data_IF_930267995933
#
_entry.id   IF_930267995933
#
_cell.length_a   1.000
_cell.length_b   1.000
_cell.length_c   1.000
_cell.angle_alpha   90.00
_cell.angle_beta   90.00
_cell.angle_gamma   90.00
#
_symmetry.space_group_name_H-M   'P 1'
#
loop_
_entity.id
_entity.type
_entity.pdbx_description
1 polymer ?
#
# COMPACT_ATOMS: atom_id res chain seq x y z
N UNK A 1 15.24 -52.91 -36.25
CA UNK A 1 13.44 -52.34 -35.58
C UNK A 1 13.89 -51.47 -34.42
N UNK A 2 13.48 -50.68 -34.09
CA UNK A 2 13.17 -49.45 -33.24
C UNK A 2 14.94 -48.62 -33.00
N UNK A 3 15.06 -47.62 -33.44
CA UNK A 3 15.88 -46.62 -32.44
C UNK A 3 15.12 -46.11 -31.26
N UNK A 4 15.67 -45.96 -30.34
CA UNK A 4 15.14 -45.42 -28.86
C UNK A 4 15.18 -43.63 -28.75
N UNK A 5 14.04 -43.47 -29.09
CA UNK A 5 14.85 -41.51 -28.79
C UNK A 5 14.28 -41.03 -27.33
N UNK A 6 14.83 -40.69 -26.35
CA UNK A 6 14.23 -40.57 -25.05
C UNK A 6 13.91 -39.12 -24.94
N UNK A 7 12.52 -38.93 -25.32
CA UNK A 7 12.00 -36.90 -25.02
C UNK A 7 12.38 -36.77 -23.38
N UNK A 8 13.23 -35.84 -23.08
CA UNK A 8 12.59 -35.32 -21.85
C UNK A 8 11.81 -34.07 -21.48
N UNK A 9 10.41 -34.29 -21.16
CA UNK A 9 9.89 -32.85 -21.24
C UNK A 9 10.41 -32.34 -19.87
N UNK A 10 10.58 -30.43 -20.27
CA UNK A 10 11.09 -30.00 -19.26
C UNK A 10 9.79 -29.65 -19.11
N UNK A 11 9.50 -29.66 -17.66
CA UNK A 11 8.15 -29.07 -16.79
C UNK A 11 8.28 -27.75 -16.51
N UNK A 12 7.92 -26.35 -17.04
CA UNK A 12 8.35 -24.80 -16.61
C UNK A 12 7.12 -25.14 -15.19
N UNK A 13 7.74 -25.31 -13.69
CA UNK A 13 7.06 -25.17 -12.94
C UNK A 13 6.81 -23.47 -12.89
N UNK A 14 5.14 -22.89 -13.74
CA UNK A 14 5.06 -21.39 -13.34
C UNK A 14 4.55 -21.68 -11.65
N UNK A 15 5.08 -21.42 -11.05
CA UNK A 15 4.60 -20.37 -10.12
C UNK A 15 3.54 -19.79 -10.02
N UNK A 16 2.49 -20.00 -10.29
CA UNK A 16 1.10 -18.89 -9.54
C UNK A 16 1.46 -18.71 -8.34
N UNK A 17 1.53 -17.22 -8.26
CA UNK A 17 1.76 -16.59 -7.22
C UNK A 17 0.22 -16.57 -6.98
N UNK A 18 -0.59 -17.17 -5.61
CA UNK A 18 -2.14 -16.89 -5.38
C UNK A 18 -1.83 -15.25 -4.72
N UNK A 19 -2.05 -14.29 -5.76
CA UNK A 19 -1.87 -12.95 -4.78
C UNK A 19 -3.00 -12.88 -3.49
N UNK A 20 -2.57 -12.69 -2.92
CA UNK A 20 -3.25 -12.23 -1.35
C UNK A 20 -4.09 -11.19 -1.81
N UNK A 21 -5.56 -11.27 -1.40
CA UNK A 21 -6.21 -10.38 -1.28
C UNK A 21 -6.11 -9.35 -0.45
N UNK A 22 -5.38 -7.75 -0.35
CA UNK A 22 -4.91 -6.76 0.51
C UNK A 22 -5.54 -6.58 1.62
N UNK A 23 -5.46 -6.46 2.98
CA UNK A 23 -5.98 -6.53 3.67
C UNK A 23 -6.09 -5.31 5.18
N UNK A 24 -6.73 -4.88 5.66
CA UNK A 24 -7.02 -3.95 6.98
C UNK A 24 -5.01 -3.36 7.60
N UNK A 25 -5.15 -2.18 7.00
CA UNK A 25 -3.94 -1.73 7.44
C UNK A 25 -2.24 -2.29 6.86
N UNK A 26 -2.49 -2.78 5.91
CA UNK A 26 -1.89 -3.11 4.58
C UNK A 26 -1.20 -1.94 3.78
N UNK A 27 -1.74 -0.99 3.40
CA UNK A 27 -1.54 0.15 3.07
C UNK A 27 -1.79 1.04 4.49
N UNK A 28 -0.91 2.49 4.22
CA UNK A 28 -1.58 3.46 5.30
C UNK A 28 -0.97 4.87 4.33
N UNK A 29 -1.75 6.03 4.79
CA UNK A 29 -1.75 7.20 4.59
C UNK A 29 -0.77 8.15 5.08
N UNK A 30 0.51 8.64 4.77
CA UNK A 30 1.49 9.17 4.49
C UNK A 30 2.10 10.80 4.21
N UNK A 31 0.79 11.40 3.62
CA UNK A 31 0.45 12.59 3.36
C UNK A 31 -0.91 12.95 3.36
N UNK A 32 -1.30 13.83 3.35
CA UNK A 32 -2.51 14.65 3.70
C UNK A 32 -2.69 16.35 3.12
N UNK A 33 -3.20 16.69 2.08
CA UNK A 33 -2.85 18.15 1.61
C UNK A 33 -4.43 18.55 1.26
N UNK A 34 -5.00 19.53 2.37
CA UNK A 34 -6.58 19.83 1.32
C UNK A 34 -6.05 21.02 0.46
N UNK A 35 -5.23 21.95 0.72
CA UNK A 35 -5.11 22.70 -0.15
C UNK A 35 -4.56 22.82 -1.61
N UNK A 36 -3.79 21.33 -1.75
CA UNK A 36 -3.42 21.11 -3.36
C UNK A 36 -4.07 19.95 -3.77
N UNK A 37 -5.39 19.57 -2.89
CA UNK A 37 -5.82 18.27 -3.13
C UNK A 37 -5.43 17.26 -3.47
N UNK A 38 -4.61 16.63 -2.56
CA UNK A 38 -3.43 15.83 -2.85
C UNK A 38 -3.22 14.36 -1.31
N UNK A 39 -3.06 12.98 -1.85
CA UNK A 39 -2.46 12.37 -0.36
C UNK A 39 -1.22 11.52 -1.26
N UNK A 40 -0.20 10.73 0.26
CA UNK A 40 0.14 9.43 -0.41
C UNK A 40 0.24 8.49 0.35
N UNK A 41 0.13 6.84 -0.35
CA UNK A 41 0.44 6.02 0.90
C UNK A 41 1.16 5.12 0.84
N UNK A 42 1.79 4.28 1.72
CA UNK A 42 2.66 3.19 1.97
C UNK A 42 1.94 2.08 1.58
N UNK A 43 2.25 1.10 0.79
CA UNK A 43 1.85 -0.04 0.96
C UNK A 43 3.50 -1.06 2.09
N UNK A 44 2.98 -1.97 2.43
CA UNK A 44 3.52 -2.68 3.79
C UNK A 44 3.66 -4.06 3.22
N UNK A 45 2.90 -4.66 2.00
CA UNK A 45 3.09 -5.77 2.03
C UNK A 45 3.36 -5.54 -0.01
N UNK A 46 3.67 -6.80 -0.70
CA UNK A 46 3.51 -6.44 -2.09
C UNK A 46 1.96 -6.54 -2.73
N UNK A 47 1.56 -5.06 -3.78
CA UNK A 47 0.65 -5.15 -4.08
C UNK A 47 0.54 -5.62 -6.16
N UNK A 48 -0.25 -7.06 -5.94
CA UNK A 48 -0.38 -7.17 -7.16
C UNK A 48 -0.60 -6.46 -8.41
N UNK A 49 0.38 -6.87 -9.54
CA UNK A 49 -0.36 -5.65 -10.72
C UNK A 49 -2.00 -5.66 -11.24
N UNK A 50 -2.57 -4.75 -11.57
CA UNK A 50 -3.80 -5.08 -11.72
C UNK A 50 -4.54 -5.07 -11.13
N UNK A 51 -4.75 -4.47 -9.99
CA UNK A 51 -5.43 -4.50 -8.75
C UNK A 51 -5.74 -3.26 -8.31
N UNK A 52 -7.46 -3.27 -8.35
CA UNK A 52 -8.01 -2.17 -8.05
C UNK A 52 -8.39 -1.62 -6.64
N UNK A 53 -8.00 -0.87 -6.34
CA UNK A 53 -8.31 0.17 -4.85
C UNK A 53 -8.91 1.10 -4.93
N UNK A 54 -10.24 1.72 -3.94
CA UNK A 54 -10.70 2.78 -4.37
C UNK A 54 -10.31 3.72 -3.15
N UNK A 55 -11.18 5.06 -3.18
CA UNK A 55 -10.96 6.31 -2.78
C UNK A 55 -12.01 6.89 -2.26
N UNK A 56 -12.74 7.39 -1.72
CA UNK A 56 -13.76 8.21 -1.06
C UNK A 56 -13.65 9.16 0.41
N UNK A 57 -13.75 10.13 0.11
CA UNK A 57 -14.08 11.11 1.51
C UNK A 57 -15.49 11.08 1.84
N UNK A 58 -16.61 10.64 1.14
CA UNK A 58 -18.18 10.37 2.03
C UNK A 58 -18.26 9.97 2.99
N UNK A 59 -18.93 10.37 3.70
CA UNK A 59 -18.90 9.34 5.36
C UNK A 59 -19.76 8.37 5.38
N UNK A 60 -19.15 7.20 6.15
CA UNK A 60 -19.40 5.72 6.09
C UNK A 60 -20.54 5.51 7.00
N UNK A 61 -21.51 5.37 6.88
CA UNK A 61 -22.78 5.17 8.39
C UNK A 61 -22.21 3.60 8.89
N UNK A 62 -21.65 2.50 8.51
CA UNK A 62 -20.91 1.22 8.52
C UNK A 62 -22.13 0.45 7.56
N UNK A 63 -22.61 0.54 6.49
CA UNK A 63 -22.76 -0.10 5.55
C UNK A 63 -23.06 0.29 4.62
N UNK A 64 -23.29 1.82 4.16
CA UNK A 64 -23.09 2.27 3.15
C UNK A 64 -22.58 3.80 3.28
N UNK A 65 -21.45 4.67 2.03
CA UNK A 65 -21.26 5.77 1.90
C UNK A 65 -22.78 6.86 1.70
N UNK A 66 -22.80 8.29 2.21
CA UNK A 66 -24.01 9.13 2.12
C UNK A 66 -23.50 9.29 0.65
N UNK A 67 -24.10 10.62 0.09
CA UNK A 67 -23.87 11.20 -0.94
C UNK A 67 -23.60 12.70 -0.16
N UNK A 68 -22.73 13.38 -1.42
CA UNK A 68 -22.33 14.84 -1.68
C UNK A 68 -21.04 15.14 -2.71
N UNK A 69 -20.10 13.81 -2.12
CA UNK A 69 -18.33 13.91 -2.81
C UNK A 69 -18.29 12.61 -3.54
N UNK A 70 -17.30 12.46 -3.52
CA UNK A 70 -16.10 12.08 -4.57
C UNK A 70 -16.21 10.94 -4.36
N UNK A 71 -15.97 9.97 -4.95
CA UNK A 71 -14.75 8.70 -5.52
C UNK A 71 -14.01 8.80 -6.21
N UNK A 72 -12.73 7.78 -5.98
CA UNK A 72 -11.64 7.59 -7.06
C UNK A 72 -11.38 6.50 -6.86
N UNK A 73 -10.95 5.69 -8.39
CA UNK A 73 -10.82 4.63 -8.88
C UNK A 73 -9.19 4.33 -9.15
N UNK A 74 -7.83 4.07 -8.22
CA UNK A 74 -6.67 3.39 -8.89
C UNK A 74 -6.91 1.82 -8.97
N UNK A 75 -6.40 1.97 -10.34
CA UNK A 75 -5.55 0.86 -10.59
C UNK A 75 -4.41 1.11 -10.48
N UNK A 76 -3.53 -0.12 -10.07
CA UNK A 76 -2.28 -0.20 -10.00
C UNK A 76 -1.28 -0.21 -10.97
N UNK A 77 -1.80 -0.98 -12.20
CA UNK A 77 -1.05 -0.47 -13.54
C UNK A 77 -0.50 -2.15 -13.84
N UNK A 78 0.24 -2.76 -15.03
CA UNK A 78 0.69 -3.55 -15.08
C UNK A 78 1.96 -4.55 -14.72
N UNK A 79 2.35 -3.88 -13.34
CA UNK A 79 3.16 -4.19 -12.88
C UNK A 79 3.10 -4.29 -11.23
N UNK A 80 3.71 -5.38 -10.71
CA UNK A 80 3.28 -5.44 -9.01
C UNK A 80 3.92 -3.92 -8.40
N UNK A 81 3.78 -3.56 -7.23
CA UNK A 81 4.00 -2.81 -6.99
C UNK A 81 5.06 -3.36 -5.02
N UNK A 82 5.98 -3.17 -4.92
CA UNK A 82 6.34 -3.44 -4.00
C UNK A 82 6.40 -2.93 -2.60
N UNK A 83 6.44 -4.08 -1.43
CA UNK A 83 6.39 -3.44 0.07
C UNK A 83 7.49 -2.04 0.12
N UNK A 84 7.00 -1.13 0.78
CA UNK A 84 7.77 -0.10 1.29
C UNK A 84 7.10 0.89 0.15
N UNK A 85 6.81 0.73 -0.87
CA UNK A 85 6.62 1.41 -1.99
C UNK A 85 5.72 3.24 -1.58
N UNK A 86 6.00 4.01 -1.50
CA UNK A 86 5.26 5.27 -1.47
C UNK A 86 4.81 5.99 -2.69
N UNK A 87 3.18 6.02 -2.74
CA UNK A 87 2.51 6.19 -4.18
C UNK A 87 1.68 7.45 -3.76
N UNK A 88 2.07 8.40 -4.67
CA UNK A 88 1.45 9.82 -4.52
C UNK A 88 0.54 9.67 -5.19
N UNK A 89 -0.79 10.67 -5.05
CA UNK A 89 -2.25 10.65 -5.37
C UNK A 89 -2.03 12.49 -5.59
N UNK A 90 -1.88 13.29 -6.88
CA UNK A 90 -2.04 14.84 -7.03
C UNK A 90 -3.40 15.40 -7.64
N UNK A 91 -3.55 16.43 -7.32
CA UNK A 91 -4.21 17.28 -8.39
C UNK A 91 -5.58 16.35 -8.34
N UNK A 92 -6.42 15.59 -7.37
CA UNK A 92 -7.18 14.77 -7.12
C UNK A 92 -8.65 15.50 -7.66
N UNK A 93 -8.76 16.64 -7.58
CA UNK A 93 -10.31 17.40 -7.77
C UNK A 93 -10.08 18.18 -9.47
N UNK A 94 -9.24 17.90 -9.73
CA UNK A 94 -8.94 18.07 -11.50
C UNK A 94 -9.17 16.91 -12.56
N UNK A 95 -9.42 17.27 -13.66
CA UNK A 95 -9.34 15.80 -14.57
C UNK A 95 -7.60 15.71 -15.02
N UNK A 96 -6.73 16.52 -14.58
CA UNK A 96 -5.42 16.33 -14.52
C UNK A 96 -4.89 15.47 -13.25
N UNK A 97 -5.96 15.04 -12.92
CA UNK A 97 -5.58 14.04 -11.40
C UNK A 97 -4.69 12.94 -11.72
N UNK A 98 -3.42 12.73 -11.05
CA UNK A 98 -2.31 11.73 -11.53
C UNK A 98 -2.34 10.60 -10.39
N UNK A 99 -1.76 9.51 -10.45
CA UNK A 99 -0.72 8.76 -9.34
C UNK A 99 0.32 8.38 -9.33
N UNK A 100 1.64 8.60 -8.77
CA UNK A 100 2.75 8.25 -9.27
C UNK A 100 2.84 6.96 -10.15
N UNK A 101 2.12 5.29 -9.35
CA UNK A 101 1.58 3.92 -9.97
C UNK A 101 1.02 4.05 -10.57
N UNK A 102 0.58 3.51 -11.84
CA UNK A 102 -0.67 3.38 -12.10
C UNK A 102 -1.99 4.40 -12.64
N UNK A 103 -2.88 4.21 -13.02
CA UNK A 103 -3.63 5.38 -13.55
C UNK A 103 -4.97 5.92 -12.34
N UNK A 104 -5.35 7.37 -11.84
CA UNK A 104 -6.22 7.60 -11.08
C UNK A 104 -7.58 8.02 -12.03
N UNK A 105 -8.82 7.85 -11.92
CA UNK A 105 -9.86 8.38 -12.17
C UNK A 105 -11.10 8.62 -11.18
N UNK A 106 -11.71 9.39 -11.22
CA UNK A 106 -12.44 10.00 -10.60
C UNK A 106 -14.41 10.08 -10.72
N UNK A 107 -15.25 9.37 -9.90
CA UNK A 107 -16.32 9.60 -10.06
C UNK A 107 -17.15 10.21 -9.14
N UNK A 108 -18.07 10.97 -9.25
CA UNK A 108 -19.26 12.09 -8.25
C UNK A 108 -19.04 13.20 -8.50
N UNK A 109 -18.86 14.16 -7.98
CA UNK A 109 -18.84 15.89 -7.35
C UNK A 109 -17.69 16.36 -6.13
N UNK A 110 -17.68 17.13 -6.61
CA UNK A 110 -16.81 17.66 -4.92
C UNK A 110 -15.67 16.99 -4.92
N UNK A 111 -14.46 16.84 -6.15
CA UNK A 111 -13.43 16.20 -5.61
C UNK A 111 -12.04 17.02 -4.63
N UNK A 112 -12.61 18.13 -4.25
CA UNK A 112 -11.52 18.35 -3.44
C UNK A 112 -11.90 17.96 -2.16
N UNK A 113 -10.71 18.11 -1.66
CA UNK A 113 -10.68 17.90 0.19
C UNK A 113 -10.62 18.94 0.83
N UNK A 114 -11.79 19.13 1.83
CA UNK A 114 -12.10 20.32 2.70
C UNK A 114 -11.03 20.31 3.77
N UNK A 115 -10.65 21.58 4.06
CA UNK A 115 -9.47 22.31 5.30
C UNK A 115 -10.34 21.85 6.28
N UNK A 116 -11.58 21.87 6.70
CA UNK A 116 -12.69 22.07 7.31
C UNK A 116 -13.40 20.53 7.83
N UNK A 117 -12.09 19.69 8.14
CA UNK A 117 -12.90 18.44 8.52
C UNK A 117 -13.04 17.53 7.34
N UNK A 118 -12.53 16.53 7.36
CA UNK A 118 -12.42 15.40 6.45
C UNK A 118 -11.75 14.12 6.74
N UNK A 119 -12.22 13.15 6.32
CA UNK A 119 -12.22 11.58 6.52
C UNK A 119 -11.40 11.36 4.75
N UNK A 120 -10.86 10.59 4.90
CA UNK A 120 -10.54 9.73 3.38
C UNK A 120 -10.30 8.58 3.91
N UNK A 121 -10.83 7.62 2.91
CA UNK A 121 -10.60 5.80 3.04
C UNK A 121 -9.79 5.58 1.74
N UNK A 122 -9.41 4.07 1.95
CA UNK A 122 -8.52 3.56 0.90
C UNK A 122 -9.42 2.50 1.15
N UNK A 123 -10.18 1.51 0.13
CA UNK A 123 -10.68 0.63 0.54
C UNK A 123 -10.78 -0.40 -0.87
N UNK A 124 -11.23 -1.93 -0.49
CA UNK A 124 -11.28 -2.83 -1.55
C UNK A 124 -12.75 -3.09 -1.78
N UNK A 125 -13.66 -3.26 -2.99
CA UNK A 125 -15.09 -3.59 -3.37
C UNK A 125 -15.16 -4.17 -4.39
N UNK A 126 -16.83 -5.20 -4.48
CA UNK A 126 -16.77 -5.24 -5.97
C UNK A 126 -16.58 -4.18 -6.63
N UNK A 127 -17.34 -3.02 -6.62
CA UNK A 127 -17.70 -1.81 -7.57
C UNK A 127 -17.33 -0.35 -6.07
N UNK A 128 -17.42 0.41 -6.67
CA UNK A 128 -16.86 1.81 -5.98
C UNK A 128 -18.04 2.22 -4.77
N UNK A 129 -18.94 1.74 -4.70
CA UNK A 129 -20.38 2.73 -4.10
C UNK A 129 -20.47 0.86 -2.92
N UNK A 130 -19.39 -0.43 -2.82
CA UNK A 130 -19.69 -1.47 -2.10
C UNK A 130 -18.66 -2.06 -1.89
N UNK A 131 -18.12 -1.39 -0.41
CA UNK A 131 -17.03 -1.65 0.39
C UNK A 131 -16.90 -3.00 0.87
N UNK A 132 -15.95 -3.90 0.52
CA UNK A 132 -15.71 -5.46 0.92
C UNK A 132 -14.48 -5.21 2.28
N UNK A 133 -13.56 -4.57 1.85
CA UNK A 133 -12.35 -4.37 3.55
C UNK A 133 -12.19 -3.19 2.92
N UNK A 134 -12.18 -2.15 4.35
CA UNK A 134 -11.21 -1.09 4.76
C UNK A 134 -9.89 -1.21 4.41
N UNK A 135 -9.01 -0.84 4.04
CA UNK A 135 -7.63 -0.69 3.77
C UNK A 135 -7.11 0.12 4.49
N UNK A 136 -6.80 0.99 4.82
CA UNK A 136 -6.41 2.37 5.78
C UNK A 136 -7.79 3.46 5.91
N UNK A 137 -7.22 4.57 6.76
CA UNK A 137 -8.28 5.79 7.05
C UNK A 137 -7.25 6.85 7.25
N UNK A 138 -7.10 8.11 6.93
CA UNK A 138 -6.86 9.61 7.25
C UNK A 138 -8.04 10.39 7.63
N UNK A 139 -7.75 10.72 9.14
CA UNK A 139 -8.93 11.83 9.44
C UNK A 139 -8.61 13.27 10.06
N UNK A 140 -9.14 14.50 9.56
CA UNK A 140 -8.98 15.49 10.24
C UNK A 140 -9.93 16.39 10.92
N UNK A 141 -11.07 14.98 11.58
CA UNK A 141 -11.98 15.17 12.16
C UNK A 141 -12.43 14.82 13.37
N UNK A 142 -11.75 13.52 13.09
CA UNK A 142 -11.63 12.48 14.72
C UNK A 142 -11.82 11.12 14.19
N UNK A 143 -12.50 10.00 15.19
CA UNK A 143 -12.44 9.40 14.89
C UNK A 143 -13.99 8.51 14.27
N UNK A 144 -14.95 9.42 14.49
CA UNK A 144 -16.24 9.13 13.97
C UNK A 144 -16.65 8.68 12.77
N UNK A 145 -16.17 8.61 11.61
CA UNK A 145 -16.25 8.49 10.50
C UNK A 145 -15.58 7.10 10.29
N UNK A 146 -14.25 7.19 10.91
CA UNK A 146 -13.51 5.66 10.91
C UNK A 146 -14.27 4.37 11.74
N UNK A 147 -14.37 5.13 12.95
CA UNK A 147 -14.92 3.44 13.51
C UNK A 147 -16.25 2.57 12.92
N UNK A 148 -17.14 3.13 12.15
CA UNK A 148 -18.22 2.28 11.49
C UNK A 148 -17.61 1.73 10.55
N UNK A 149 -16.35 2.28 9.76
CA UNK A 149 -15.26 1.11 8.56
C UNK A 149 -14.33 0.05 9.17
N UNK A 150 -14.69 0.26 10.52
CA UNK A 150 -13.46 -0.50 11.81
C UNK A 150 -12.11 -0.39 11.05
N UNK A 151 -11.85 0.99 11.31
CA UNK A 151 -10.45 1.18 11.35
C UNK A 151 -10.68 1.82 12.70
N UNK A 152 -9.01 1.61 13.20
CA UNK A 152 -9.22 2.33 14.66
C UNK A 152 -7.70 3.14 14.38
N UNK A 153 -7.39 4.52 15.00
CA UNK A 153 -6.43 5.71 15.55
C UNK A 153 -5.20 4.71 16.00
N UNK A 154 -3.84 4.79 15.38
CA UNK A 154 -2.82 4.57 15.83
C UNK A 154 -2.95 2.71 15.36
N UNK A 155 -3.34 2.31 14.70
CA UNK A 155 -3.50 0.82 14.39
C UNK A 155 -3.84 0.28 12.74
N UNK A 156 -4.52 1.03 11.82
CA UNK A 156 -4.99 1.01 10.62
C UNK A 156 -5.55 2.20 10.03
N UNK A 157 -5.85 3.44 10.87
CA UNK A 157 -6.06 5.00 10.32
C UNK A 157 -5.30 5.73 11.20
N UNK A 158 -4.77 6.88 10.89
CA UNK A 158 -4.59 7.72 11.48
C UNK A 158 -5.27 9.37 11.77
N UNK A 159 -5.59 9.66 12.97
CA UNK A 159 -6.28 11.00 13.26
C UNK A 159 -5.01 11.64 13.20
N UNK A 160 -4.98 13.22 12.60
CA UNK A 160 -4.65 14.33 12.18
C UNK A 160 -5.48 15.82 13.03
N UNK A 161 -4.56 16.30 13.62
CA UNK A 161 -5.47 17.92 14.21
C UNK A 161 -6.49 17.96 13.37
N UNK A 162 -7.59 18.59 13.91
CA UNK A 162 -8.73 18.57 13.47
C UNK A 162 -8.32 20.16 12.46
N UNK A 163 -8.95 19.65 11.29
CA UNK A 163 -8.91 20.89 9.66
C UNK A 163 -7.29 20.78 9.80
N UNK A 164 -6.91 20.10 9.62
CA UNK A 164 -5.56 19.71 9.35
C UNK A 164 -5.83 20.77 7.46
N UNK A 165 -4.99 21.31 7.72
CA UNK A 165 -4.68 21.77 5.45
C UNK A 165 -3.58 20.90 5.10
N UNK A 166 -2.53 20.39 5.56
CA UNK A 166 -1.43 19.78 5.44
C UNK A 166 -0.87 18.94 6.11
N UNK A 167 -0.51 17.45 6.16
CA UNK A 167 0.38 16.55 6.64
C UNK A 167 1.05 15.94 6.27
N UNK A 168 2.37 15.94 6.89
CA UNK A 168 3.60 14.38 6.20
C UNK A 168 3.85 13.61 7.19
N UNK A 169 3.87 12.01 7.28
CA UNK A 169 4.52 11.73 7.95
C UNK A 169 6.50 11.98 8.01
N UNK A 170 7.03 12.06 9.07
CA UNK A 170 8.32 12.62 8.87
C UNK A 170 8.66 11.57 9.77
N UNK A 171 8.89 10.44 10.74
CA UNK A 171 9.31 9.08 11.67
C UNK A 171 10.63 8.56 10.32
N UNK A 172 10.70 7.75 11.11
CA UNK A 172 11.72 6.68 10.32
C UNK A 172 10.84 6.14 9.08
N UNK A 173 12.03 5.96 8.06
CA UNK A 173 11.39 5.36 6.72
C UNK A 173 12.55 4.02 6.58
N UNK A 174 13.54 3.77 7.50
CA UNK A 174 14.44 2.84 7.55
C UNK A 174 14.61 2.09 8.90
N UNK A 175 15.37 1.18 8.95
CA UNK A 175 15.67 0.63 10.60
C UNK A 175 14.76 -0.76 11.11
N UNK A 176 13.64 -0.67 10.72
CA UNK A 176 12.57 -1.87 10.81
C UNK A 176 12.57 -2.95 10.39
N UNK A 177 12.77 -4.27 10.70
CA UNK A 177 12.93 -5.66 10.28
C UNK A 177 11.76 -5.91 9.69
N UNK A 178 10.82 -5.67 9.53
CA UNK A 178 9.49 -6.27 8.76
C UNK A 178 8.76 -4.50 8.52
N UNK A 179 8.31 -4.14 7.12
CA UNK A 179 7.68 -3.13 6.92
C UNK A 179 6.58 -2.62 7.62
N UNK A 180 5.73 -4.31 7.97
CA UNK A 180 4.65 -4.33 8.92
C UNK A 180 4.40 -3.23 10.18
N UNK A 181 6.07 -3.32 11.05
CA UNK A 181 6.68 -3.03 11.95
C UNK A 181 6.69 -1.24 11.97
N UNK A 182 6.54 -0.70 10.85
CA UNK A 182 6.38 0.71 10.40
C UNK A 182 4.80 1.06 10.48
N UNK A 183 3.68 0.35 10.40
CA UNK A 183 2.35 1.00 10.63
C UNK A 183 1.83 1.77 11.88
N UNK A 184 2.48 1.23 12.83
CA UNK A 184 2.26 1.76 14.51
C UNK A 184 2.61 2.76 14.52
N UNK A 185 4.07 2.74 13.75
CA UNK A 185 4.27 4.66 13.42
C UNK A 185 4.14 5.68 12.35
N UNK A 186 3.48 5.10 10.91
CA UNK A 186 2.91 5.87 10.43
C UNK A 186 1.09 6.18 10.62
N UNK A 187 0.67 4.97 11.61
CA UNK A 187 -0.45 5.35 12.04
C UNK A 187 -0.99 6.35 13.92
N UNK A 188 0.55 6.56 13.75
CA UNK A 188 0.44 7.62 15.05
C UNK A 188 1.07 8.78 14.48
N UNK A 189 0.24 10.15 14.65
CA UNK A 189 0.48 11.54 14.30
C UNK A 189 1.29 12.13 15.35
N UNK A 190 2.00 11.42 16.30
CA UNK A 190 2.90 11.87 16.97
C UNK A 190 4.40 12.12 16.10
N UNK A 191 4.21 11.11 14.84
CA UNK A 191 5.35 10.89 14.08
C UNK A 191 4.86 11.95 12.88
N UNK A 192 4.07 12.90 12.63
CA UNK A 192 3.73 13.67 11.55
C UNK A 192 4.12 15.35 11.79
N UNK A 193 4.28 15.88 10.55
CA UNK A 193 4.30 17.31 10.56
C UNK A 193 2.97 17.68 10.44
N UNK A 194 1.94 18.65 11.27
CA UNK A 194 0.55 18.81 10.72
C UNK A 194 0.62 20.49 10.92
N UNK A 195 0.06 21.10 9.72
CA UNK A 195 -0.07 22.53 9.54
C UNK A 195 -1.96 22.95 9.58
N UNK A 196 -2.00 23.82 10.20
CA UNK A 196 -3.72 24.08 10.14
C UNK A 196 -3.39 25.75 9.64
N UNK A 197 -4.23 26.21 8.77
CA UNK A 197 -4.35 27.48 8.47
C UNK A 197 -3.10 27.64 7.53
N UNK A 198 -3.28 29.00 6.52
CA UNK A 198 -2.39 29.72 5.84
C UNK A 198 -2.39 28.71 4.46
N UNK A 199 -1.63 28.76 3.02
CA UNK A 199 -1.60 28.53 2.46
C UNK A 199 -0.53 27.24 1.99
N UNK A 200 -0.74 26.09 1.98
CA UNK A 200 -0.12 24.70 1.59
C UNK A 200 0.03 23.83 0.51
N UNK A 201 -0.83 24.23 -0.56
CA UNK A 201 -0.69 24.39 -2.28
C UNK A 201 0.82 24.12 -2.64
N UNK A 202 1.25 24.65 -2.04
CA UNK A 202 3.19 24.62 -2.80
C UNK A 202 3.61 23.51 -1.84
N UNK A 203 2.97 23.22 -0.85
CA UNK A 203 4.02 21.86 0.37
C UNK A 203 4.26 20.49 -0.78
N UNK A 204 5.18 20.16 -0.98
CA UNK A 204 5.47 18.71 -1.44
C UNK A 204 5.92 17.46 -0.65
N UNK A 205 4.84 16.63 -0.94
CA UNK A 205 5.03 15.58 0.28
C UNK A 205 6.60 14.75 0.06
N UNK A 206 6.81 14.30 1.19
CA UNK A 206 8.31 13.13 1.14
C UNK A 206 7.48 11.66 0.52
N UNK A 207 8.07 11.45 -0.74
CA UNK A 207 7.72 10.04 -1.32
C UNK A 207 9.00 8.77 -1.38
N UNK A 208 9.66 9.56 -0.54
CA UNK A 208 10.69 8.14 0.25
C UNK A 208 10.02 6.83 0.26
N UNK A 209 10.55 5.74 -0.66
CA UNK A 209 9.88 4.70 0.21
C UNK A 209 10.66 3.95 1.61
N UNK A 210 9.63 3.26 1.81
CA UNK A 210 10.31 2.80 3.31
C UNK A 210 11.79 1.42 2.64
N UNK A 211 12.34 0.84 3.93
CA UNK A 211 13.07 0.11 3.58
C UNK A 211 13.19 -1.04 4.80
N UNK A 212 13.03 -1.91 4.61
CA UNK A 212 12.92 -3.45 5.87
C UNK A 212 14.71 -3.70 5.68
N UNK A 213 15.42 -3.94 6.74
CA UNK A 213 16.58 -4.24 7.97
C UNK A 213 16.62 -5.88 7.01
N UNK A 214 17.86 -6.44 5.78
CA UNK A 214 17.74 -7.38 5.47
C UNK A 214 18.27 -8.22 6.52
N UNK A 215 17.54 -9.18 7.01
CA UNK A 215 17.73 -10.34 7.79
C UNK A 215 19.32 -10.76 7.35
N UNK A 216 20.30 -10.58 8.77
CA UNK A 216 21.85 -11.52 7.70
C UNK A 216 21.43 -12.89 7.89
N UNK A 217 20.92 -13.85 7.27
CA UNK A 217 20.86 -15.19 8.01
C UNK A 217 20.49 -15.57 6.55
N UNK A 218 20.20 -15.57 5.42
CA UNK A 218 19.88 -16.86 4.43
C UNK A 218 20.80 -17.36 3.70
N UNK A 219 21.71 -16.43 3.85
CA UNK A 219 23.35 -17.14 2.72
C UNK A 219 24.27 -18.11 3.51
N UNK A 220 23.90 -19.14 4.28
CA UNK A 220 24.81 -19.85 4.90
C UNK A 220 24.19 -21.43 4.79
N UNK A 221 22.52 -21.92 4.45
CA UNK A 221 22.62 -23.17 4.54
C UNK A 221 22.58 -23.79 3.11
N UNK A 222 23.38 -23.35 2.05
CA UNK A 222 23.63 -24.20 0.63
C UNK A 222 25.17 -24.65 0.79
N UNK A 223 25.83 -24.43 1.54
CA UNK A 223 27.35 -24.81 1.60
C UNK A 223 27.83 -26.26 2.37
N UNK A 224 26.90 -27.02 2.73
CA UNK A 224 27.10 -28.27 3.50
C UNK A 224 26.69 -29.80 2.52
N UNK A 225 26.34 -29.62 1.52
CA UNK A 225 25.43 -30.79 1.12
C UNK A 225 25.95 -31.29 -0.10
N UNK A 226 27.51 -31.17 -0.62
CA UNK A 226 28.22 -32.03 -1.65
C UNK A 226 30.12 -32.03 -0.96
N UNK A 227 29.78 -32.79 -0.36
CA UNK A 227 31.04 -33.26 -0.39
C UNK A 227 31.18 -34.77 0.93
N UNK A 228 30.55 -35.61 0.18
CA UNK A 228 30.23 -37.19 0.35
C UNK A 228 29.86 -37.85 -0.45
N UNK A 229 31.00 -38.41 -1.60
CA UNK A 229 30.74 -39.49 -1.92
C UNK A 229 31.42 -39.80 -3.81
N UNK A 230 33.13 -39.99 -3.11
CA UNK A 230 34.11 -40.14 -3.96
C UNK A 230 34.96 -40.89 -3.38
N UNK A 231 34.74 -41.88 -2.75
CA UNK A 231 35.80 -43.12 -2.74
C UNK A 231 35.46 -44.77 -1.97
N UNK A 232 35.09 -45.53 -3.18
CA UNK A 232 35.34 -46.84 -3.56
C UNK A 232 35.73 -46.75 -4.60
N UNK A 233 36.48 -47.53 -4.81
CA UNK A 233 37.85 -48.18 -4.92
C UNK A 233 38.07 -49.23 -6.10
N UNK A 234 38.87 -48.99 -6.79
CA UNK A 234 39.29 -49.51 -8.44
C UNK A 234 39.65 -50.65 -7.72
N UNK A 235 40.01 -51.89 -8.54
CA UNK A 235 40.48 -52.57 -8.63
C UNK A 235 40.74 -53.60 -9.84
N UNK A 236 41.40 -52.99 -10.97
CA UNK A 236 41.78 -54.25 -12.11
C UNK A 236 42.58 -55.53 -11.61
N UNK A 237 41.85 -56.73 -12.13
CA UNK A 237 42.59 -57.46 -12.62
C UNK A 237 42.58 -59.06 -13.18
N UNK A 238 42.79 -59.46 -14.31
CA UNK A 238 42.38 -60.96 -15.23
C UNK A 238 41.54 -60.48 -15.91
#
# INVERSE_FOLDING_TARGET
MFRKTLIASLLCLSTVEANAALSSGDLAFTSFNADEDGWSLVTFVDIAADSTIYFSDNEWDGSAFNSGESFHTWNTGLAGISAGTVIRFSSIDTDARTASFGTLSGSGSNFGISATSETIYAYLGSDINTPSTFLTGISSEGTANLTPAGLADGINAVVLTNSADYAEYIGARAGEVNFSDYRTQVNNAANWSILVGGAQEAQIPDTTSFSAVPVPGAVWLFGSALACFTAVGGRRKA
#
